data_IF_062551556936
#
_entry.id   IF_062551556936
#
_cell.length_a   1.000
_cell.length_b   1.000
_cell.length_c   1.000
_cell.angle_alpha   90.00
_cell.angle_beta   90.00
_cell.angle_gamma   90.00
#
_symmetry.space_group_name_H-M   'P 1'
#
loop_
_entity.id
_entity.type
_entity.pdbx_description
1 polymer ?
#
# COMPACT_ATOMS: atom_id res chain seq x y z
N UNK A 1 -7.02 14.08 30.59
CA UNK A 1 -8.00 14.16 29.39
C UNK A 1 -7.27 13.16 28.05
N UNK A 2 -7.80 12.02 27.78
CA UNK A 2 -7.13 11.79 26.53
C UNK A 2 -6.74 12.40 25.23
N UNK A 3 -5.95 12.21 24.58
CA UNK A 3 -5.52 12.42 23.33
C UNK A 3 -6.79 12.94 22.44
N UNK A 4 -6.91 13.82 21.45
CA UNK A 4 -7.72 13.87 20.83
C UNK A 4 -7.01 13.02 19.39
N UNK A 5 -8.24 12.28 18.98
CA UNK A 5 -8.30 11.12 17.84
C UNK A 5 -9.22 10.69 16.70
N UNK A 6 -8.63 10.70 15.95
CA UNK A 6 -9.58 9.82 14.48
C UNK A 6 -9.90 9.14 14.34
N UNK A 7 -10.99 8.76 14.31
CA UNK A 7 -11.30 7.21 14.55
C UNK A 7 -12.10 7.00 13.00
N UNK A 8 -11.49 6.06 12.60
CA UNK A 8 -11.90 5.04 11.12
C UNK A 8 -12.66 4.04 10.99
N UNK A 9 -14.14 3.83 10.66
CA UNK A 9 -14.50 2.56 10.36
C UNK A 9 -14.44 2.30 8.73
N UNK A 10 -14.49 1.27 8.65
CA UNK A 10 -14.88 0.64 7.49
C UNK A 10 -15.49 -0.47 7.05
N UNK A 11 -16.15 -0.47 6.17
CA UNK A 11 -16.99 -1.82 6.00
C UNK A 11 -16.09 -2.80 5.68
N UNK A 12 -16.84 -4.32 6.66
CA UNK A 12 -15.83 -5.33 6.01
C UNK A 12 -16.95 -6.29 6.04
N UNK A 13 -16.85 -7.53 5.03
CA UNK A 13 -17.41 -8.46 4.66
C UNK A 13 -17.61 -9.28 6.24
N UNK A 14 -18.56 -9.75 6.46
CA UNK A 14 -19.26 -10.69 7.56
C UNK A 14 -18.60 -12.29 7.25
N UNK A 15 -18.92 -12.54 6.36
CA UNK A 15 -18.60 -13.98 5.94
C UNK A 15 -17.73 -13.53 4.27
N UNK A 16 -16.69 -14.32 4.17
CA UNK A 16 -15.80 -14.66 3.11
C UNK A 16 -15.74 -16.31 2.94
N UNK A 17 -16.04 -15.95 1.38
CA UNK A 17 -16.45 -17.12 0.88
C UNK A 17 -14.65 -17.50 -0.23
N UNK A 18 -14.45 -18.51 0.31
CA UNK A 18 -12.77 -18.61 -0.43
C UNK A 18 -13.18 -19.37 -1.61
N UNK A 19 -11.76 -18.51 -2.77
CA UNK A 19 -11.75 -18.40 -3.97
C UNK A 19 -12.94 -17.72 -5.09
N UNK A 20 -14.06 -16.97 -4.26
CA UNK A 20 -15.07 -16.41 -5.16
C UNK A 20 -15.16 -14.95 -5.17
N UNK A 21 -15.90 -14.23 -5.58
CA UNK A 21 -15.98 -12.61 -5.47
C UNK A 21 -16.68 -12.66 -4.13
N UNK A 22 -16.38 -11.31 -3.69
CA UNK A 22 -17.14 -10.96 -2.47
C UNK A 22 -18.08 -10.71 -2.55
N UNK A 23 -19.13 -11.10 -2.16
CA UNK A 23 -20.52 -10.47 -1.67
C UNK A 23 -20.45 -8.95 -1.43
N UNK A 24 -21.56 -8.62 -2.46
CA UNK A 24 -21.79 -7.17 -2.20
C UNK A 24 -23.25 -7.08 -1.57
N UNK A 25 -23.63 -8.08 -1.12
CA UNK A 25 -25.47 -7.95 -0.21
C UNK A 25 -25.00 -7.14 1.07
N UNK A 26 -25.95 -5.81 0.73
CA UNK A 26 -25.80 -5.06 2.67
C UNK A 26 -25.90 -5.79 3.54
N UNK A 27 -26.71 -6.81 3.39
CA UNK A 27 -26.80 -7.76 4.80
C UNK A 27 -25.32 -8.57 5.69
N UNK A 28 -24.29 -8.31 4.01
CA UNK A 28 -23.43 -9.54 4.23
C UNK A 28 -22.02 -8.00 5.33
N UNK A 29 -22.21 -7.03 4.95
CA UNK A 29 -21.05 -5.80 5.54
C UNK A 29 -21.37 -5.36 6.57
N UNK A 30 -20.28 -4.85 7.48
CA UNK A 30 -20.60 -4.58 8.80
C UNK A 30 -19.70 -3.07 8.88
N UNK A 31 -19.93 -2.09 9.58
CA UNK A 31 -18.76 -1.38 10.04
C UNK A 31 -17.81 -1.75 11.20
N UNK A 32 -16.54 -1.65 10.61
CA UNK A 32 -15.39 -2.18 11.59
C UNK A 32 -14.74 -0.92 12.06
N UNK A 33 -14.43 -0.63 13.32
CA UNK A 33 -13.13 0.06 13.87
C UNK A 33 -11.60 -0.34 13.52
N UNK A 34 -11.31 0.13 12.31
CA UNK A 34 -10.47 -0.34 11.92
C UNK A 34 -8.76 0.47 12.01
N UNK A 35 -9.06 1.83 11.98
CA UNK A 35 -7.79 2.92 11.97
C UNK A 35 -8.09 3.77 13.25
N UNK A 36 -6.85 4.49 14.07
CA UNK A 36 -7.32 5.16 15.37
C UNK A 36 -5.99 5.65 14.59
N UNK A 37 -6.23 7.62 14.86
CA UNK A 37 -5.34 8.33 14.35
C UNK A 37 -4.98 9.23 14.97
N UNK A 38 -3.90 9.33 16.29
CA UNK A 38 -3.42 10.57 17.14
C UNK A 38 -3.67 12.14 16.03
N UNK A 39 -4.64 13.04 16.17
CA UNK A 39 -4.56 14.45 15.47
C UNK A 39 -3.33 14.85 16.03
N UNK A 40 -2.58 14.93 17.07
CA UNK A 40 -1.19 15.74 17.04
C UNK A 40 -0.34 15.28 16.30
N UNK A 41 -0.23 13.75 15.82
CA UNK A 41 0.72 13.02 15.29
C UNK A 41 0.44 13.50 13.53
N UNK A 42 -0.83 13.48 13.50
CA UNK A 42 -1.31 14.30 11.77
C UNK A 42 -0.56 15.68 11.62
N UNK A 43 -0.77 16.33 12.53
CA UNK A 43 -0.83 17.91 12.73
C UNK A 43 1.00 18.02 12.66
N UNK A 44 1.45 17.85 13.22
CA UNK A 44 3.07 17.84 13.79
C UNK A 44 3.70 17.07 12.48
N UNK A 45 3.32 16.38 11.91
CA UNK A 45 3.49 15.77 10.33
C UNK A 45 2.94 16.24 9.33
N UNK A 46 2.41 17.36 9.30
CA UNK A 46 2.01 18.05 8.39
C UNK A 46 2.76 18.61 6.88
N UNK A 47 3.95 17.87 7.39
CA UNK A 47 4.74 17.20 6.31
C UNK A 47 4.63 16.96 5.09
N UNK A 48 3.55 15.83 5.31
CA UNK A 48 2.93 14.49 4.19
C UNK A 48 2.74 15.50 2.78
N UNK A 49 1.21 15.96 3.45
CA UNK A 49 0.49 16.75 2.50
C UNK A 49 -0.02 17.81 2.99
N UNK A 50 -0.17 18.80 2.45
CA UNK A 50 -1.39 19.61 2.84
C UNK A 50 -2.74 20.05 2.29
N UNK A 51 -3.26 19.06 2.63
CA UNK A 51 -4.23 18.41 2.43
C UNK A 51 -4.56 17.07 3.36
N UNK A 52 -4.71 17.02 4.63
CA UNK A 52 -5.08 16.32 5.44
C UNK A 52 -5.37 15.18 5.40
N UNK A 53 -6.71 15.56 5.07
CA UNK A 53 -7.82 14.74 4.78
C UNK A 53 -7.86 13.98 3.21
N UNK A 54 -7.22 14.41 2.18
CA UNK A 54 -6.81 13.61 1.11
C UNK A 54 -5.78 12.80 1.34
N UNK A 55 -5.07 13.00 1.81
CA UNK A 55 -3.76 12.19 2.42
C UNK A 55 -4.45 10.82 3.35
N UNK A 56 -5.26 11.41 4.15
CA UNK A 56 -5.68 10.33 4.95
C UNK A 56 -7.09 9.03 3.93
N UNK A 57 -7.57 9.79 3.17
CA UNK A 57 -8.33 8.67 1.84
C UNK A 57 -6.82 8.19 1.54
N UNK A 58 -6.26 8.55 1.32
CA UNK A 58 -4.61 8.39 0.10
C UNK A 58 -4.80 6.81 1.16
N UNK A 59 -4.42 6.99 2.75
CA UNK A 59 -3.45 6.06 3.48
C UNK A 59 -4.35 4.83 3.60
N UNK A 60 -5.68 5.46 3.96
CA UNK A 60 -6.97 4.10 4.41
C UNK A 60 -6.91 3.35 2.86
N UNK A 61 -7.45 3.85 1.70
CA UNK A 61 -7.51 3.11 0.46
C UNK A 61 -6.47 2.21 0.18
N UNK A 62 -4.96 2.35 0.58
CA UNK A 62 -3.87 1.57 0.23
C UNK A 62 -4.13 0.61 1.27
N UNK A 63 -4.32 1.15 2.73
CA UNK A 63 -4.24 0.14 3.54
C UNK A 63 -5.45 -1.50 3.32
N UNK A 64 -6.72 -0.79 2.77
CA UNK A 64 -8.03 -1.38 2.93
C UNK A 64 -7.43 -2.08 1.71
N UNK A 65 -7.03 -1.90 0.20
CA UNK A 65 -6.95 -2.01 -0.72
C UNK A 65 -8.32 -1.32 -1.74
N UNK A 66 -9.12 -0.82 -1.59
CA UNK A 66 -10.26 -0.94 -2.23
C UNK A 66 -10.12 1.26 -2.30
N UNK A 67 -10.80 1.99 -2.98
CA UNK A 67 -10.78 3.32 -2.98
C UNK A 67 -12.11 3.89 -2.52
N UNK A 68 -12.42 5.15 -2.17
CA UNK A 68 -13.47 5.05 -1.46
C UNK A 68 -13.61 6.60 -1.20
N UNK A 69 -14.73 7.24 -0.31
CA UNK A 69 -14.69 8.30 0.58
C UNK A 69 -14.65 8.57 1.76
N UNK A 70 -14.24 9.44 2.62
CA UNK A 70 -14.40 9.73 4.02
C UNK A 70 -15.78 10.60 4.41
N UNK A 71 -16.57 10.12 5.05
CA UNK A 71 -17.66 10.33 5.51
C UNK A 71 -18.34 11.18 6.86
N UNK A 72 -18.72 11.92 7.69
CA UNK A 72 -19.35 12.00 9.08
C UNK A 72 -20.17 10.91 9.42
N UNK A 73 -20.96 10.17 8.57
CA UNK A 73 -22.34 9.29 8.95
C UNK A 73 -21.86 8.09 7.78
N UNK A 74 -22.24 7.01 8.93
CA UNK A 74 -22.56 5.49 8.38
C UNK A 74 -23.28 5.44 7.16
N UNK A 75 -24.81 6.16 7.11
CA UNK A 75 -25.45 5.95 5.91
C UNK A 75 -26.02 7.41 6.49
N UNK A 76 -26.80 8.60 5.64
CA UNK A 76 -26.33 8.17 4.05
C UNK A 76 -24.78 8.83 3.85
N UNK A 77 -24.57 8.77 2.57
CA UNK A 77 -23.12 9.28 2.26
C UNK A 77 -23.24 10.58 2.48
N UNK A 78 -22.35 11.35 3.68
CA UNK A 78 -22.31 12.64 3.82
C UNK A 78 -20.75 12.82 3.44
N UNK A 79 -20.16 13.10 2.30
CA UNK A 79 -18.72 13.03 1.54
C UNK A 79 -18.13 14.30 2.70
N UNK A 80 -17.07 13.88 3.10
CA UNK A 80 -16.34 15.23 4.02
C UNK A 80 -15.66 16.38 3.09
N UNK A 81 -15.86 17.63 3.25
CA UNK A 81 -14.91 18.54 2.37
C UNK A 81 -13.09 18.39 2.51
N UNK A 82 -12.64 18.25 1.49
CA UNK A 82 -11.16 17.66 1.78
C UNK A 82 -10.52 18.93 1.84
N UNK A 83 -10.75 20.02 1.70
CA UNK A 83 -10.01 20.97 1.73
C UNK A 83 -10.32 22.16 3.42
N UNK A 84 -11.72 20.92 3.76
CA UNK A 84 -11.35 22.04 5.25
C UNK A 84 -10.36 21.53 6.19
N UNK A 85 -10.18 22.63 7.17
CA UNK A 85 -9.25 22.73 8.22
C UNK A 85 -9.35 21.11 9.23
N UNK A 86 -8.22 21.09 9.34
CA UNK A 86 -7.91 19.66 10.35
C UNK A 86 -8.83 19.51 11.63
N UNK A 87 -9.59 19.41 12.09
CA UNK A 87 -10.01 18.85 13.58
C UNK A 87 -9.29 19.25 14.11
N UNK A 88 -9.58 19.85 15.67
CA UNK A 88 -8.22 20.03 16.78
C UNK A 88 -9.39 18.62 18.04
N UNK A 89 -10.45 18.31 17.37
CA UNK A 89 -11.50 17.37 18.61
C UNK A 89 -11.13 15.97 18.07
N UNK A 90 -11.82 14.86 18.92
CA UNK A 90 -11.43 13.63 18.71
C UNK A 90 -13.05 13.44 17.19
N UNK A 91 -12.59 12.82 16.09
CA UNK A 91 -13.42 13.14 14.87
C UNK A 91 -14.03 11.66 14.27
N UNK A 92 -15.07 11.18 14.20
CA UNK A 92 -14.97 9.53 13.70
C UNK A 92 -15.55 9.69 12.04
N UNK A 93 -15.20 9.17 11.56
CA UNK A 93 -15.07 8.63 10.07
C UNK A 93 -15.66 7.39 9.28
N UNK A 94 -16.41 7.49 8.48
CA UNK A 94 -16.60 5.94 7.87
C UNK A 94 -16.10 5.89 6.29
N UNK A 95 -15.31 5.22 6.24
CA UNK A 95 -15.13 4.99 5.33
C UNK A 95 -15.65 4.39 3.96
N UNK A 96 -16.54 4.84 3.17
CA UNK A 96 -17.07 4.15 2.26
C UNK A 96 -16.82 4.13 0.58
N UNK A 97 -17.12 2.59 0.43
CA UNK A 97 -16.53 2.58 -1.21
C UNK A 97 -18.17 1.80 -2.05
N UNK A 98 -18.28 2.83 -2.87
CA UNK A 98 -18.60 1.79 -4.18
C UNK A 98 -18.60 0.10 -3.65
N UNK A 99 -19.80 -0.54 -4.75
CA UNK A 99 -19.84 -1.72 -4.94
C UNK A 99 -18.80 -2.47 -5.95
N UNK A 100 -17.90 -1.57 -6.92
CA UNK A 100 -17.17 -2.06 -7.62
C UNK A 100 -15.51 -2.35 -6.69
N UNK A 101 -15.48 -1.81 -5.60
CA UNK A 101 -14.58 -0.80 -4.88
C UNK A 101 -14.36 -2.18 -4.13
N UNK A 102 -15.97 -2.44 -3.31
CA UNK A 102 -15.89 -3.79 -2.52
C UNK A 102 -15.52 -4.69 -2.74
N UNK A 103 -15.91 -5.32 -4.59
CA UNK A 103 -15.38 -6.45 -4.64
C UNK A 103 -13.61 -6.46 -4.64
N UNK A 104 -13.40 -5.30 -4.85
CA UNK A 104 -12.13 -5.18 -4.97
C UNK A 104 -11.40 -5.15 -3.54
N UNK A 105 -11.70 -4.83 -2.17
CA UNK A 105 -11.40 -4.91 -0.54
C UNK A 105 -10.32 -6.03 -1.00
N UNK A 106 -8.88 -5.72 -0.44
CA UNK A 106 -7.88 -6.82 0.01
C UNK A 106 -7.02 -5.94 0.70
N UNK A 107 -7.35 -5.79 2.17
CA UNK A 107 -6.54 -5.00 3.31
C UNK A 107 -4.84 -5.79 3.26
N UNK A 108 -4.30 -4.64 3.36
CA UNK A 108 -3.15 -5.90 3.63
C UNK A 108 -2.36 -6.35 4.29
N UNK A 109 -1.85 -7.38 4.29
CA UNK A 109 -1.76 -8.19 5.68
C UNK A 109 -0.76 -7.47 6.48
N UNK A 110 -1.13 -7.16 7.60
CA UNK A 110 -0.20 -6.46 8.72
C UNK A 110 1.67 -6.86 8.53
N UNK A 111 1.26 -8.19 8.28
CA UNK A 111 2.79 -9.25 8.31
C UNK A 111 3.63 -8.49 7.26
N UNK A 112 3.24 -8.27 6.51
CA UNK A 112 3.88 -7.32 5.20
C UNK A 112 4.49 -6.13 5.58
N UNK A 113 4.41 -5.41 6.84
CA UNK A 113 4.43 -4.36 7.63
C UNK A 113 5.95 -4.85 8.30
N UNK A 114 5.70 -5.62 8.88
CA UNK A 114 6.67 -6.70 9.66
C UNK A 114 8.51 -6.07 9.20
N UNK A 115 8.97 -5.23 9.91
CA UNK A 115 10.42 -5.02 9.55
C UNK A 115 11.53 -5.63 9.94
N UNK A 116 11.03 -6.97 11.25
CA UNK A 116 11.64 -8.18 11.67
C UNK A 116 11.96 -9.59 10.75
N UNK A 117 10.52 -9.50 9.78
CA UNK A 117 10.18 -10.45 8.99
C UNK A 117 11.32 -10.43 7.66
N UNK A 118 12.48 -9.46 7.31
CA UNK A 118 13.60 -9.11 6.40
C UNK A 118 14.29 -10.69 6.30
N UNK A 119 13.57 -11.62 5.81
CA UNK A 119 14.43 -12.91 5.10
C UNK A 119 14.83 -12.37 3.77
N UNK A 120 15.81 -11.32 3.63
CA UNK A 120 16.50 -11.44 2.09
C UNK A 120 17.31 -12.34 2.10
N UNK A 121 16.25 -13.77 2.00
CA UNK A 121 17.38 -15.08 1.71
C UNK A 121 18.46 -14.43 0.77
N UNK A 122 19.74 -14.85 1.26
CA UNK A 122 21.18 -14.45 0.82
C UNK A 122 21.57 -15.63 -0.75
N UNK A 123 20.62 -16.65 -0.58
CA UNK A 123 20.71 -17.49 -2.13
C UNK A 123 20.40 -16.94 -3.15
N UNK A 124 21.98 -17.21 -3.79
CA UNK A 124 21.54 -16.94 -4.90
C UNK A 124 21.21 -17.53 -6.24
N UNK A 125 19.85 -17.13 -6.02
CA UNK A 125 19.05 -18.47 -7.43
C UNK A 125 19.43 -17.41 -8.82
N UNK A 126 19.52 -18.91 -9.69
CA UNK A 126 19.52 -18.09 -11.12
C UNK A 126 18.09 -17.37 -11.67
N UNK A 127 17.19 -17.04 -11.12
CA UNK A 127 16.28 -16.57 -11.25
C UNK A 127 16.54 -15.02 -10.71
N UNK A 128 17.20 -14.65 -9.64
CA UNK A 128 17.18 -13.49 -8.78
C UNK A 128 18.72 -12.77 -10.07
N UNK A 129 19.63 -13.55 -10.77
CA UNK A 129 20.44 -13.11 -11.54
C UNK A 129 19.64 -12.58 -13.01
N UNK A 130 18.50 -13.03 -13.36
CA UNK A 130 17.99 -11.87 -14.13
C UNK A 130 17.45 -11.00 -14.29
N UNK A 131 16.57 -10.66 -12.56
CA UNK A 131 15.81 -9.73 -12.29
C UNK A 131 16.74 -8.51 -12.25
N UNK A 132 18.34 -8.81 -11.63
CA UNK A 132 18.85 -6.98 -11.66
C UNK A 132 19.32 -6.31 -12.94
N UNK A 133 19.41 -7.61 -14.15
CA UNK A 133 19.27 -6.83 -15.29
C UNK A 133 17.93 -6.49 -15.76
N UNK A 134 16.99 -6.93 -15.46
CA UNK A 134 15.85 -6.10 -16.40
C UNK A 134 15.36 -5.11 -15.54
N UNK A 135 15.86 -5.05 -13.79
CA UNK A 135 15.57 -3.90 -13.33
C UNK A 135 16.46 -2.48 -13.15
N UNK A 136 17.91 -3.10 -13.85
CA UNK A 136 18.82 -1.64 -14.69
C UNK A 136 18.58 -1.67 -15.71
N UNK A 137 17.63 -2.34 -16.82
CA UNK A 137 17.38 -2.39 -18.03
C UNK A 137 16.18 -0.97 -18.21
N UNK A 138 15.39 -1.12 -16.96
CA UNK A 138 14.20 -0.27 -16.91
C UNK A 138 14.79 1.07 -16.22
N UNK A 139 15.28 1.19 -14.84
CA UNK A 139 15.81 2.28 -14.24
C UNK A 139 16.59 3.18 -14.77
N UNK A 140 17.91 2.24 -15.19
CA UNK A 140 19.05 2.80 -15.87
C UNK A 140 19.86 3.44 -14.64
N UNK A 141 19.74 4.02 -13.41
CA UNK A 141 20.29 4.59 -12.08
C UNK A 141 19.57 4.53 -10.89
N UNK A 142 20.10 5.24 -10.14
CA UNK A 142 19.48 5.28 -8.92
C UNK A 142 18.41 5.73 -8.83
N UNK A 143 16.91 5.27 -8.78
CA UNK A 143 15.44 5.87 -8.35
C UNK A 143 15.37 6.82 -7.79
N UNK A 144 15.80 7.36 -6.68
CA UNK A 144 15.75 8.18 -5.54
C UNK A 144 16.99 9.16 -5.95
N UNK A 145 18.17 8.92 -5.90
CA UNK A 145 19.57 9.84 -6.06
C UNK A 145 20.10 9.96 -7.55
N UNK A 146 19.60 9.50 -8.50
CA UNK A 146 19.90 9.60 -9.62
C UNK A 146 21.69 8.69 -10.08
N UNK A 147 22.33 8.31 -8.94
CA UNK A 147 23.64 7.82 -8.68
C UNK A 147 23.56 6.42 -9.71
N UNK A 148 24.96 5.74 -10.22
CA UNK A 148 25.09 4.71 -11.02
C UNK A 148 24.74 3.80 -10.66
N UNK A 149 24.62 3.13 -11.61
CA UNK A 149 23.96 1.67 -11.75
C UNK A 149 24.69 0.43 -10.43
N UNK A 150 26.20 0.98 -10.51
CA UNK A 150 26.97 -0.15 -9.75
C UNK A 150 27.16 0.02 -8.51
N UNK A 151 26.59 1.47 -7.81
CA UNK A 151 26.18 1.92 -6.42
C UNK A 151 25.24 1.19 -5.65
N UNK A 152 24.20 0.76 -6.97
CA UNK A 152 22.59 0.50 -6.35
C UNK A 152 22.71 -1.07 -6.38
N UNK A 153 21.85 -1.25 -5.55
CA UNK A 153 20.77 -2.91 -5.01
C UNK A 153 19.59 -2.65 -5.93
N UNK A 154 19.11 -3.74 -6.41
CA UNK A 154 17.73 -4.14 -6.65
C UNK A 154 17.21 -4.44 -5.36
N UNK A 155 16.14 -3.60 -5.17
CA UNK A 155 15.51 -3.41 -4.37
C UNK A 155 13.56 -4.54 -4.13
N UNK A 156 13.56 -5.16 -3.79
CA UNK A 156 12.34 -5.41 -3.88
C UNK A 156 11.24 -4.56 -2.97
N UNK A 157 10.15 -4.51 -3.55
CA UNK A 157 9.15 -3.14 -2.97
C UNK A 157 8.01 -4.47 -1.97
N UNK A 158 7.49 -5.55 -2.46
CA UNK A 158 7.28 -6.45 -1.48
C UNK A 158 8.27 -7.58 -1.29
N UNK A 159 8.89 -7.48 0.15
CA UNK A 159 9.92 -8.62 0.02
C UNK A 159 9.52 -10.30 -0.11
N UNK A 160 11.02 -10.39 -0.45
CA UNK A 160 10.53 -11.87 -1.25
C UNK A 160 10.11 -12.97 -0.21
N UNK A 161 10.17 -13.17 0.87
CA UNK A 161 10.07 -13.52 1.78
C UNK A 161 8.61 -13.42 2.44
N UNK A 162 7.79 -12.92 1.70
CA UNK A 162 6.49 -12.52 2.32
C UNK A 162 5.35 -12.52 1.13
N UNK A 163 6.00 -12.62 0.06
CA UNK A 163 4.89 -12.72 -1.35
C UNK A 163 5.01 -14.11 -2.47
N UNK A 164 6.20 -15.00 -1.69
CA UNK A 164 6.21 -16.56 -2.07
C UNK A 164 5.31 -17.69 -1.46
N UNK A 165 4.47 -17.65 -0.86
CA UNK A 165 3.30 -18.66 -0.80
C UNK A 165 2.18 -18.20 1.06
N UNK A 166 1.19 -18.65 0.28
CA UNK A 166 0.30 -19.02 1.24
C UNK A 166 0.31 -20.50 0.32
N UNK A 167 0.67 -21.26 1.30
CA UNK A 167 0.03 -22.76 1.34
C UNK A 167 -1.11 -22.92 1.71
N UNK A 168 -2.03 -23.15 0.49
CA UNK A 168 -3.24 -24.05 1.09
C UNK A 168 -3.00 -25.53 0.72
N UNK A 169 -3.20 -26.63 1.99
CA UNK A 169 -3.26 -27.50 1.40
C UNK A 169 -4.40 -28.41 1.29
N UNK A 170 -4.73 -28.39 0.07
CA UNK A 170 -6.03 -29.31 -0.16
C UNK A 170 -5.94 -31.22 -0.38
N UNK A 171 -5.73 -31.50 1.07
CA UNK A 171 -6.04 -32.83 1.21
C UNK A 171 -7.77 -33.25 0.58
N UNK A 172 -7.18 -33.72 -0.51
CA UNK A 172 -8.58 -34.73 -1.32
C UNK A 172 -7.96 -36.33 -1.11
N UNK A 173 -9.09 -37.28 -0.78
CA UNK A 173 -8.26 -38.66 -0.50
C UNK A 173 -7.59 -39.05 -1.50
N UNK A 174 -6.36 -40.04 -1.53
CA UNK A 174 -5.74 -40.45 -2.04
C UNK A 174 -4.66 -39.05 -3.13
N UNK A 175 -4.75 -37.93 -3.19
CA UNK A 175 -3.49 -37.16 -4.01
C UNK A 175 -3.60 -35.85 -3.17
N UNK A 176 -2.40 -35.48 -3.05
CA UNK A 176 -1.49 -34.19 -2.32
C UNK A 176 -1.51 -33.53 -3.11
N UNK A 177 -2.78 -32.36 -3.81
CA UNK A 177 -2.47 -31.40 -5.12
C UNK A 177 -1.70 -30.37 -4.05
N UNK A 178 -0.73 -29.34 -3.99
CA UNK A 178 -0.41 -28.39 -3.40
C UNK A 178 -0.19 -27.52 -4.48
N UNK A 179 -1.50 -26.21 -3.87
CA UNK A 179 -1.51 -25.01 -4.73
C UNK A 179 -0.64 -23.98 -3.99
N UNK A 180 0.88 -23.73 -4.85
CA UNK A 180 0.97 -22.69 -4.50
C UNK A 180 0.23 -21.20 -4.83
N UNK A 181 -0.24 -20.32 -4.57
CA UNK A 181 -0.65 -19.30 -4.47
C UNK A 181 0.12 -18.04 -3.98
N UNK A 182 1.02 -17.39 -5.18
CA UNK A 182 1.65 -16.30 -4.18
C UNK A 182 1.28 -15.07 -3.82
N UNK A 183 1.15 -15.07 -2.67
CA UNK A 183 0.58 -13.36 -2.13
C UNK A 183 0.30 -12.14 -2.83
N UNK A 184 1.52 -11.95 -3.35
CA UNK A 184 1.91 -11.29 -4.28
C UNK A 184 0.79 -11.08 -5.54
N UNK A 185 0.48 -12.24 -6.05
CA UNK A 185 -0.35 -12.40 -7.47
C UNK A 185 -1.58 -12.35 -7.15
N UNK A 186 -2.24 -12.71 -5.94
CA UNK A 186 -3.54 -11.97 -5.45
C UNK A 186 -3.99 -10.64 -4.75
N UNK A 187 -2.98 -10.23 -4.13
CA UNK A 187 -2.81 -8.81 -3.72
C UNK A 187 -2.50 -8.42 -4.72
N UNK A 188 -1.88 -8.11 -6.06
CA UNK A 188 -1.87 -7.11 -7.21
C UNK A 188 -3.05 -7.15 -8.11
N UNK A 189 -3.58 -8.67 -8.17
CA UNK A 189 -5.14 -8.73 -9.19
C UNK A 189 -6.17 -8.36 -8.47
N UNK A 190 -5.95 -8.33 -6.71
CA UNK A 190 -7.43 -8.07 -6.46
C UNK A 190 -7.13 -6.15 -6.22
N UNK A 191 -5.91 -5.54 -6.59
CA UNK A 191 -6.00 -3.97 -6.36
C UNK A 191 -5.94 -3.43 -7.57
N UNK A 192 -6.11 -4.50 -8.88
CA UNK A 192 -5.27 -3.90 -10.17
C UNK A 192 -6.40 -3.56 -10.50
N UNK A 193 -6.37 -1.75 -11.71
CA UNK A 193 -7.17 -1.01 -12.00
C UNK A 193 -7.30 -0.93 -13.73
N UNK A 194 -5.43 -1.52 -14.11
CA UNK A 194 -5.36 -1.57 -15.09
C UNK A 194 -6.13 -2.98 -16.15
N UNK A 195 -7.61 -2.51 -17.47
CA UNK A 195 -7.91 -3.39 -18.18
C UNK A 195 -7.25 -4.37 -18.99
N UNK A 196 -5.54 -4.22 -19.22
CA UNK A 196 -4.66 -4.94 -19.25
C UNK A 196 -3.96 -5.97 -18.33
N UNK A 197 -4.52 -5.95 -17.55
CA UNK A 197 -3.60 -6.74 -16.35
C UNK A 197 -2.00 -6.32 -16.29
N UNK A 198 -1.79 -5.63 -16.54
CA UNK A 198 -0.18 -4.96 -16.66
C UNK A 198 0.81 -4.16 -15.60
N UNK A 199 -0.40 -4.19 -14.26
CA UNK A 199 -0.22 -3.72 -13.24
C UNK A 199 -0.09 -4.88 -12.23
N UNK A 200 -0.28 -6.54 -12.80
CA UNK A 200 -0.49 -7.69 -11.90
C UNK A 200 0.98 -8.41 -11.98
N UNK A 201 1.29 -8.21 -10.55
CA UNK A 201 2.62 -9.71 -10.25
C UNK A 201 2.08 -10.82 -10.34
N UNK A 202 3.17 -11.00 -11.24
CA UNK A 202 2.40 -13.09 -11.26
C UNK A 202 3.63 -13.97 -10.51
N UNK A 203 4.73 -13.04 -10.11
CA UNK A 203 6.24 -13.68 -9.45
C UNK A 203 6.78 -12.77 -8.64
N UNK A 204 7.21 -12.97 -7.94
CA UNK A 204 8.03 -12.39 -6.57
C UNK A 204 9.10 -11.66 -7.09
N UNK A 205 10.29 -12.01 -8.02
CA UNK A 205 11.50 -11.81 -8.77
C UNK A 205 10.76 -11.00 -10.23
N UNK A 206 9.94 -11.02 -10.14
CA UNK A 206 9.63 -9.32 -11.42
C UNK A 206 9.68 -8.16 -11.05
N UNK A 207 10.52 -7.77 -12.08
CA UNK A 207 11.10 -6.53 -12.55
C UNK A 207 9.83 -5.33 -11.67
N UNK A 208 8.76 -5.48 -11.75
CA UNK A 208 7.55 -4.82 -11.54
C UNK A 208 7.20 -4.77 -9.90
N UNK A 209 8.00 -5.53 -9.13
CA UNK A 209 7.94 -5.81 -7.75
C UNK A 209 9.52 -5.16 -7.67
N UNK A 210 10.31 -4.63 -7.73
CA UNK A 210 11.96 -4.27 -7.60
C UNK A 210 12.13 -2.62 -8.52
N UNK A 211 13.15 -2.56 -7.88
CA UNK A 211 13.63 -1.10 -8.10
C UNK A 211 14.95 -0.73 -7.55
N UNK A 212 15.63 -0.09 -8.21
CA UNK A 212 17.39 0.42 -8.62
C UNK A 212 17.25 1.38 -7.08
N UNK A 213 18.08 1.05 -5.88
CA UNK A 213 18.26 1.76 -4.76
C UNK A 213 19.85 1.93 -4.27
N UNK A 214 20.51 3.04 -4.04
CA UNK A 214 21.71 2.90 -3.89
C UNK A 214 21.60 2.43 -1.91
N UNK A 215 22.50 1.62 -1.70
CA UNK A 215 22.77 0.93 -0.52
C UNK A 215 22.63 1.40 0.60
N UNK A 216 22.74 2.97 0.82
CA UNK A 216 22.44 3.10 1.76
C UNK A 216 20.64 3.52 2.31
N UNK A 217 20.14 3.59 0.73
CA UNK A 217 18.58 4.04 1.24
C UNK A 217 17.85 2.34 0.81
N UNK A 218 18.65 1.68 1.00
CA UNK A 218 18.03 0.09 0.91
C UNK A 218 17.53 -0.69 2.20
N UNK A 219 18.98 -0.12 2.96
CA UNK A 219 18.31 -0.28 4.80
C UNK A 219 17.15 0.47 4.99
N UNK A 220 16.91 1.82 4.37
CA UNK A 220 16.16 2.63 5.26
C UNK A 220 15.00 2.59 4.26
N UNK A 221 14.53 1.95 3.79
CA UNK A 221 13.17 1.74 2.88
C UNK A 221 12.40 0.82 3.99
N UNK A 222 10.97 1.59 4.18
CA UNK A 222 10.22 0.76 4.78
C UNK A 222 10.67 0.91 6.53
N UNK A 223 11.44 1.91 6.65
CA UNK A 223 11.68 2.20 8.62
C UNK A 223 11.42 3.71 8.20
N UNK A 224 12.34 4.74 7.25
CA UNK A 224 12.96 5.85 7.01
C UNK A 224 11.88 6.63 5.97
N UNK A 225 11.95 5.63 4.74
CA UNK A 225 11.76 5.75 3.40
C UNK A 225 11.22 5.26 2.59
N UNK A 226 9.72 5.99 2.11
CA UNK A 226 8.86 4.90 1.46
C UNK A 226 8.93 6.10 0.06
N UNK A 227 7.74 5.26 -0.56
CA UNK A 227 6.73 6.32 -1.77
C UNK A 227 5.91 6.33 -2.15
N UNK A 228 5.40 7.76 -2.43
CA UNK A 228 3.91 8.00 -2.62
C UNK A 228 3.60 8.47 -3.86
N UNK A 229 3.07 7.58 -4.77
CA UNK A 229 2.61 7.66 -6.04
C UNK A 229 1.74 8.87 -6.28
N UNK A 230 2.32 10.12 -6.64
CA UNK A 230 1.15 11.33 -7.20
C UNK A 230 1.49 11.48 -9.00
N UNK A 231 -0.03 12.11 -9.40
CA UNK A 231 -1.18 12.00 -8.64
C UNK A 231 -1.85 10.39 -8.63
N UNK A 232 -2.82 10.68 -7.30
CA UNK A 232 -3.04 8.99 -6.90
C UNK A 232 -4.84 9.19 -7.03
N UNK A 233 -5.27 8.74 -6.65
CA UNK A 233 -6.84 8.62 -6.59
C UNK A 233 -7.68 9.80 -5.37
N UNK A 234 -6.81 9.99 -4.68
CA UNK A 234 -6.97 11.11 -3.75
C UNK A 234 -6.39 12.26 -3.39
N UNK A 235 -5.28 12.31 -4.53
CA UNK A 235 -3.94 13.15 -4.02
C UNK A 235 -3.41 13.76 -5.22
N UNK A 236 -3.69 14.75 -5.41
CA UNK A 236 -2.46 15.48 -6.64
C UNK A 236 -1.15 15.43 -6.23
N UNK A 237 -0.55 16.11 -7.12
CA UNK A 237 0.94 16.40 -7.01
C UNK A 237 1.24 17.79 -6.18
N UNK A 238 -0.17 19.01 -5.91
CA UNK A 238 0.31 20.10 -5.19
C UNK A 238 0.07 19.82 -4.09
N UNK A 239 -0.81 18.85 -3.52
CA UNK A 239 -1.28 18.29 -2.35
C UNK A 239 0.31 17.78 -1.43
N UNK A 240 1.05 17.61 -2.13
CA UNK A 240 2.52 17.02 -1.67
C UNK A 240 3.36 18.14 -0.87
N UNK A 241 3.58 18.01 0.09
CA UNK A 241 4.11 19.05 0.94
C UNK A 241 5.43 19.49 -0.03
N UNK A 242 5.78 20.63 -0.81
CA UNK A 242 6.96 20.98 -1.23
C UNK A 242 8.48 20.52 -0.83
N UNK A 243 8.65 20.73 0.62
CA UNK A 243 10.06 20.17 1.17
C UNK A 243 10.09 18.96 0.74
N UNK A 244 9.01 17.61 0.44
CA UNK A 244 9.21 16.32 0.24
C UNK A 244 9.22 15.67 -1.49
N UNK A 245 8.69 16.76 -2.05
CA UNK A 245 9.07 16.97 -3.65
C UNK A 245 10.22 16.92 -3.86
N UNK A 246 10.89 16.13 -4.11
CA UNK A 246 12.48 15.95 -4.96
C UNK A 246 11.95 16.48 -6.42
N UNK A 247 13.17 17.69 -6.63
CA UNK A 247 13.45 18.77 -7.90
C UNK A 247 12.46 18.16 -9.03
N UNK A 248 11.60 18.94 -8.74
CA UNK A 248 10.41 19.08 -10.12
C UNK A 248 10.93 18.62 -11.58
N UNK A 249 10.44 17.88 -11.83
CA UNK A 249 10.36 17.51 -13.65
C UNK A 249 10.94 16.03 -13.70
N UNK A 250 9.85 15.22 -13.86
CA UNK A 250 9.44 14.09 -14.62
C UNK A 250 8.79 13.29 -14.31
N UNK A 251 7.85 12.47 -14.33
CA UNK A 251 7.31 11.20 -13.73
C UNK A 251 7.66 10.03 -12.83
N UNK A 252 8.27 10.60 -12.19
CA UNK A 252 8.75 9.61 -11.22
C UNK A 252 8.38 9.31 -9.54
N UNK A 253 8.00 8.49 -9.26
CA UNK A 253 7.74 8.51 -8.19
C UNK A 253 8.44 9.10 -7.01
N UNK A 254 7.84 10.18 -6.30
CA UNK A 254 8.24 11.29 -5.25
C UNK A 254 8.36 10.56 -4.19
N UNK A 255 10.29 10.13 -3.30
CA UNK A 255 10.67 9.57 -2.58
C UNK A 255 9.85 10.63 -1.18
N UNK A 256 9.73 10.06 -0.39
CA UNK A 256 8.84 10.30 0.95
C UNK A 256 9.85 9.68 1.94
N UNK A 257 10.41 10.86 3.06
CA UNK A 257 11.07 10.32 4.01
C UNK A 257 10.12 10.47 5.41
N UNK A 258 10.32 9.47 6.25
CA UNK A 258 9.46 8.90 7.13
C UNK A 258 10.52 9.43 8.43
N UNK A 259 9.82 9.92 9.34
CA UNK A 259 10.55 10.13 10.91
C UNK A 259 10.24 8.47 11.43
N UNK A 260 11.11 7.91 12.31
CA UNK A 260 11.17 6.68 12.86
C UNK A 260 9.84 6.38 13.65
N UNK A 261 9.16 7.32 13.95
CA UNK A 261 7.78 7.02 14.72
C UNK A 261 6.79 6.81 13.64
N UNK A 262 6.81 6.58 12.70
CA UNK A 262 5.48 6.68 11.48
C UNK A 262 5.26 5.03 11.20
N UNK A 263 5.36 4.07 11.87
CA UNK A 263 5.38 2.58 11.52
C UNK A 263 5.54 2.01 13.08
#
# INVERSE_FOLDING_TARGET
>A
MAAPDIIVYVPLPSAVVQGQDLDIEQQNWQWAHCFTFPILCLTSYGSLSVKPFKWLRYAIGSAVGAQGHLSRTDNPLDVIDYNAAFPTNSLELYYHLADDERRRLFPADPKLLDPKARSNSTAVTTRRAGLRTEVIRRDQTCVMTGLPRDCCDTVHLIAHSKGDGVCILILFWSSLIIFWRQYITMYTRRRSRSPNADDIVTDIDSCKNAILLSKSLHTEIGKTVGFLPVPNFAMDVADVHPSLAGGAGEKRMSPIRFSKSLL
#
